data_IF_894863888539
#
_entry.id   IF_894863888539
#
_cell.length_a   1.000
_cell.length_b   1.000
_cell.length_c   1.000
_cell.angle_alpha   90.00
_cell.angle_beta   90.00
_cell.angle_gamma   90.00
#
_symmetry.space_group_name_H-M   'P 1'
#
loop_
_entity.id
_entity.type
_entity.pdbx_description
1 polymer ?
#
# COMPACT_ATOMS: atom_id res chain seq x y z
N UNK A 1 -5.86 13.63 22.64
CA UNK A 1 -4.54 13.24 22.48
C UNK A 1 -4.52 12.44 21.77
N UNK A 2 -4.40 11.97 20.96
CA UNK A 2 -4.17 10.50 19.95
C UNK A 2 -3.01 9.66 20.16
N UNK A 3 -2.25 10.93 20.79
CA UNK A 3 -0.99 9.97 21.20
C UNK A 3 -0.99 9.60 22.88
N UNK A 4 -1.90 9.87 23.54
CA UNK A 4 -2.01 8.99 24.76
C UNK A 4 -2.18 7.31 24.73
N UNK A 5 -1.44 6.66 25.88
CA UNK A 5 -1.62 5.13 25.78
C UNK A 5 -2.78 4.91 26.25
N UNK A 6 -3.64 5.37 26.71
CA UNK A 6 -5.24 4.90 26.74
C UNK A 6 -5.90 4.52 25.69
N UNK A 7 -5.21 4.91 24.23
CA UNK A 7 -5.94 5.14 23.19
C UNK A 7 -5.36 3.71 22.25
N UNK A 8 -3.88 3.28 23.10
CA UNK A 8 -3.76 1.66 22.30
C UNK A 8 -4.87 0.70 22.41
N UNK A 9 -5.49 0.34 23.18
CA UNK A 9 -6.19 -0.93 22.49
C UNK A 9 -7.52 -0.34 21.53
N UNK A 10 -8.04 0.74 21.32
CA UNK A 10 -8.52 1.46 20.22
C UNK A 10 -7.99 1.73 19.15
N UNK A 11 -6.70 1.67 19.29
CA UNK A 11 -5.90 1.60 17.91
C UNK A 11 -5.61 -0.12 17.60
N UNK A 12 -5.00 -0.57 18.42
CA UNK A 12 -5.33 -2.26 17.99
C UNK A 12 -6.49 -2.41 17.44
N UNK A 13 -7.79 -2.57 18.30
CA UNK A 13 -8.94 -2.82 17.62
C UNK A 13 -9.12 -2.14 16.35
N UNK A 14 -8.95 -0.76 15.90
CA UNK A 14 -8.42 -0.31 14.37
C UNK A 14 -7.96 -1.17 13.63
N UNK A 15 -6.85 -1.01 14.14
CA UNK A 15 -6.13 -2.05 12.93
C UNK A 15 -6.77 -3.36 12.33
N UNK A 16 -7.27 -3.92 13.36
CA UNK A 16 -7.66 -4.89 13.51
C UNK A 16 -8.64 -5.35 12.40
N UNK A 17 -9.76 -4.30 12.38
CA UNK A 17 -10.58 -4.16 12.05
C UNK A 17 -10.71 -3.38 10.13
N UNK A 18 -9.50 -3.10 10.35
CA UNK A 18 -9.19 -2.25 8.57
C UNK A 18 -8.56 -3.18 7.87
N UNK A 19 -7.89 -3.88 8.73
CA UNK A 19 -6.86 -5.23 7.89
C UNK A 19 -7.80 -6.00 6.95
N UNK A 20 -8.82 -6.43 7.27
CA UNK A 20 -9.70 -7.50 6.15
C UNK A 20 -9.56 -6.67 5.36
N UNK A 21 -11.02 -5.79 5.20
CA UNK A 21 -11.00 -4.90 4.57
C UNK A 21 -9.76 -4.23 3.04
N UNK A 22 -9.14 -3.98 3.86
CA UNK A 22 -8.08 -3.59 2.95
C UNK A 22 -6.92 -4.50 1.98
N UNK A 23 -7.97 -6.13 2.57
CA UNK A 23 -6.32 -7.00 1.82
C UNK A 23 -5.17 -6.61 2.73
N UNK A 24 -5.12 -6.51 3.74
CA UNK A 24 -4.14 -6.25 4.63
C UNK A 24 -2.78 -5.36 3.72
N UNK A 25 -2.86 -4.04 2.88
CA UNK A 25 -2.39 -3.21 2.24
C UNK A 25 -2.18 -2.18 2.55
N UNK A 26 -1.20 -1.03 2.02
CA UNK A 26 -1.35 0.39 2.39
C UNK A 26 -2.33 1.01 1.47
N UNK A 27 -3.14 1.89 2.12
CA UNK A 27 -4.33 2.03 1.40
C UNK A 27 -3.69 3.00 0.09
N UNK A 28 -2.54 3.85 -0.21
CA UNK A 28 -1.90 4.14 -1.08
C UNK A 28 -0.94 3.27 -2.15
N UNK A 29 -0.28 3.02 -1.50
CA UNK A 29 0.76 2.32 -2.46
C UNK A 29 0.62 0.10 -2.77
N UNK A 30 0.23 0.08 -1.86
CA UNK A 30 -0.75 -1.51 -2.04
C UNK A 30 0.29 -2.45 -1.52
N UNK A 31 1.26 -1.84 -1.16
CA UNK A 31 2.49 -2.63 -0.86
C UNK A 31 1.91 -3.63 0.79
N UNK A 32 2.05 -4.68 0.59
CA UNK A 32 1.97 -5.62 2.18
C UNK A 32 2.28 -5.02 3.37
N UNK A 33 1.25 -4.54 4.29
CA UNK A 33 1.45 -4.00 5.91
C UNK A 33 2.64 -5.18 6.10
N UNK A 34 3.20 -4.81 7.07
CA UNK A 34 3.97 -6.13 8.35
C UNK A 34 2.97 -6.14 9.63
N UNK A 35 3.16 -7.48 10.32
CA UNK A 35 2.27 -7.47 11.43
C UNK A 35 2.42 -6.53 13.01
N UNK A 36 4.46 -6.32 12.48
CA UNK A 36 4.92 -5.42 13.40
C UNK A 36 4.08 -4.06 13.63
N UNK A 37 3.44 -3.32 15.31
CA UNK A 37 3.38 -2.28 15.27
C UNK A 37 4.10 -0.99 14.32
N UNK A 38 5.23 -1.33 14.07
CA UNK A 38 6.37 -0.59 13.62
C UNK A 38 5.93 -0.18 11.76
N UNK A 39 5.60 -1.48 11.42
CA UNK A 39 5.05 -1.65 10.05
C UNK A 39 3.88 -1.29 9.66
N UNK A 40 2.89 -0.84 10.37
CA UNK A 40 1.52 -0.43 9.97
C UNK A 40 1.43 1.24 11.03
N UNK A 41 0.81 2.14 10.60
CA UNK A 41 0.40 3.47 10.97
C UNK A 41 -1.51 3.13 10.41
N UNK A 42 -1.73 3.49 11.62
CA UNK A 42 -3.21 4.39 11.45
C UNK A 42 -3.30 5.86 10.66
N UNK A 43 -3.41 5.62 9.54
CA UNK A 43 -3.39 7.16 8.72
C UNK A 43 -4.72 7.98 8.70
N UNK A 44 -4.84 9.24 9.31
CA UNK A 44 -5.89 9.96 8.78
C UNK A 44 -5.76 10.82 7.43
N UNK A 45 -6.95 10.27 6.59
CA UNK A 45 -7.00 10.87 5.28
C UNK A 45 -7.59 12.35 4.95
N UNK A 46 -7.72 12.84 6.07
CA UNK A 46 -7.95 14.47 6.40
C UNK A 46 -7.16 14.24 7.80
N UNK A 47 -5.74 15.13 7.34
CA UNK A 47 -4.89 15.14 8.50
C UNK A 47 -5.43 15.40 10.13
N UNK A 48 -5.32 14.87 11.01
CA UNK A 48 -5.88 14.91 12.53
C UNK A 48 -5.42 16.59 13.18
N UNK A 49 -4.29 16.91 12.71
CA UNK A 49 -3.77 18.67 13.19
C UNK A 49 -4.65 19.79 12.42
N UNK A 50 -5.10 19.43 11.17
CA UNK A 50 -5.97 20.27 10.58
C UNK A 50 -7.72 19.85 10.89
N UNK A 51 -7.88 18.49 10.75
CA UNK A 51 -9.16 18.34 11.18
C UNK A 51 -9.35 17.89 12.41
N UNK A 52 -9.31 17.86 13.71
CA UNK A 52 -9.55 17.71 15.08
C UNK A 52 -10.95 16.74 14.81
N UNK A 53 -12.03 17.74 14.57
CA UNK A 53 -13.22 17.06 14.70
C UNK A 53 -13.46 15.58 13.70
N UNK A 54 -12.56 15.82 13.49
CA UNK A 54 -12.54 14.32 12.18
C UNK A 54 -11.47 13.02 12.79
N UNK A 55 -11.09 13.19 13.92
CA UNK A 55 -9.79 11.85 14.10
C UNK A 55 -10.19 11.17 14.52
N UNK A 56 -11.32 10.54 14.93
CA UNK A 56 -12.28 9.03 15.34
C UNK A 56 -13.29 9.09 14.49
N UNK A 57 -13.65 9.73 13.38
CA UNK A 57 -14.58 9.29 12.59
C UNK A 57 -13.97 8.25 11.46
N UNK A 58 -14.23 6.79 11.69
CA UNK A 58 -14.09 5.40 10.44
C UNK A 58 -13.85 5.44 9.37
N UNK A 59 -14.38 6.80 8.61
CA UNK A 59 -14.29 6.61 7.30
C UNK A 59 -13.46 7.41 6.71
N UNK A 60 -12.32 8.37 8.08
CA UNK A 60 -11.03 9.26 7.89
C UNK A 60 -10.04 8.54 8.71
N UNK A 61 -10.20 7.10 8.94
CA UNK A 61 -9.02 6.16 9.48
C UNK A 61 -8.93 5.34 8.15
N UNK A 62 -7.46 5.15 7.92
CA UNK A 62 -7.07 3.59 6.61
C UNK A 62 -6.27 3.10 7.15
N UNK A 63 -5.68 2.12 6.93
CA UNK A 63 -4.16 1.65 7.15
C UNK A 63 -3.22 2.13 6.05
N UNK A 64 -1.87 2.54 6.84
CA UNK A 64 -0.72 2.87 5.55
C UNK A 64 0.76 2.20 6.14
N UNK A 65 1.48 2.00 5.22
CA UNK A 65 2.52 1.97 5.43
C UNK A 65 3.58 3.13 5.59
N UNK A 66 4.87 3.30 7.51
CA UNK A 66 4.66 4.37 7.80
C UNK A 66 5.71 5.65 6.75
N UNK A 67 5.98 4.90 5.62
CA UNK A 67 6.66 5.71 4.77
C UNK A 67 5.42 6.41 3.96
N UNK A 68 5.03 6.24 3.13
CA UNK A 68 3.69 6.59 2.65
C UNK A 68 2.81 7.84 3.95
N UNK A 69 2.42 7.51 5.03
CA UNK A 69 2.10 8.22 6.14
C UNK A 69 2.74 9.26 6.23
N UNK A 70 4.76 8.83 6.69
CA UNK A 70 4.94 10.10 6.95
C UNK A 70 5.05 11.33 5.62
N UNK A 71 5.23 10.54 4.59
CA UNK A 71 5.20 11.81 2.86
C UNK A 71 3.86 12.08 3.00
N UNK A 72 2.80 11.92 3.30
CA UNK A 72 1.53 11.77 2.81
C UNK A 72 1.63 14.15 4.03
N UNK A 73 1.80 13.36 5.75
CA UNK A 73 1.72 14.14 6.44
C UNK A 73 0.85 14.69 6.57
N UNK A 74 0.76 15.92 6.87
CA UNK A 74 -0.41 17.23 6.89
C UNK A 74 -0.40 17.98 5.91
N UNK A 75 0.10 17.23 4.85
CA UNK A 75 -0.83 17.99 3.38
C UNK A 75 -2.26 17.86 3.14
N UNK A 76 -2.41 18.99 2.79
CA UNK A 76 -4.15 19.84 1.90
C UNK A 76 -4.23 18.84 1.27
N UNK A 77 -5.20 17.78 1.51
CA UNK A 77 -6.10 16.71 0.52
C UNK A 77 -7.36 17.17 0.10
N UNK A 78 -8.05 18.38 1.00
CA UNK A 78 -9.50 18.62 0.31
C UNK A 78 -9.30 19.95 -0.56
N UNK A 79 -10.46 19.61 -1.85
CA UNK A 79 -10.19 20.89 -2.55
C UNK A 79 -11.09 22.13 -2.01
N UNK A 80 -12.23 22.25 -1.18
CA UNK A 80 -12.47 22.97 -0.07
C UNK A 80 -12.68 22.24 1.05
N UNK A 81 -13.14 23.81 1.69
CA UNK A 81 -13.28 23.55 3.68
C UNK A 81 -14.46 23.03 3.55
N UNK A 82 -14.68 21.88 4.49
CA UNK A 82 -15.88 20.79 4.83
C UNK A 82 -15.95 21.05 6.17
N UNK A 83 -17.72 21.34 6.73
CA UNK A 83 -18.00 21.60 7.68
C UNK A 83 -18.33 20.11 8.77
N UNK A 84 -18.54 18.97 7.73
CA UNK A 84 -18.80 17.69 8.00
C UNK A 84 -17.85 16.63 6.97
N UNK A 85 -17.99 15.92 7.16
CA UNK A 85 -16.65 14.78 6.58
C UNK A 85 -17.74 14.32 5.51
N UNK A 86 -16.98 14.32 4.47
CA UNK A 86 -17.56 14.01 3.23
C UNK A 86 -18.00 12.84 3.17
N UNK A 87 -19.42 12.59 2.56
CA UNK A 87 -20.11 11.12 2.59
C UNK A 87 -19.47 10.89 0.99
N UNK A 88 -18.75 11.28 -0.03
CA UNK A 88 -18.02 10.88 -1.10
C UNK A 88 -16.49 11.30 -1.12
N UNK A 89 -16.06 10.61 -1.92
CA UNK A 89 -14.37 11.60 -1.95
C UNK A 89 -14.27 12.68 -3.52
N UNK A 90 -15.21 13.29 -4.02
CA UNK A 90 -15.63 14.33 -4.56
C UNK A 90 -14.76 15.22 -4.40
N UNK A 91 -15.03 15.71 -3.13
CA UNK A 91 -14.02 16.38 -2.85
C UNK A 91 -12.79 16.89 -1.86
N UNK A 92 -11.93 15.02 -1.99
CA UNK A 92 -11.01 14.77 -1.75
C UNK A 92 -10.09 15.03 -3.13
N UNK A 93 -9.00 15.14 -2.95
CA UNK A 93 -8.20 15.04 -4.03
C UNK A 93 -7.19 13.37 -4.47
N UNK A 94 -6.91 13.39 -3.35
CA UNK A 94 -6.28 11.80 -3.44
C UNK A 94 -7.25 10.53 -3.43
N UNK A 95 -7.32 9.46 -3.82
CA UNK A 95 -7.66 8.32 -3.63
C UNK A 95 -8.40 8.06 -2.48
N UNK A 96 -9.49 7.85 -2.00
CA UNK A 96 -9.91 7.41 -0.42
C UNK A 96 -10.30 5.92 -0.42
N UNK A 97 -9.46 5.84 0.46
CA UNK A 97 -9.85 3.82 1.16
C UNK A 97 -10.64 3.17 1.08
N UNK A 98 -11.97 4.73 1.63
CA UNK A 98 -13.77 4.10 1.65
C UNK A 98 -14.45 4.09 0.72
N UNK A 99 -13.97 5.35 -0.41
CA UNK A 99 -14.77 5.64 -1.15
C UNK A 99 -14.52 5.40 -2.85
N UNK A 100 -13.30 5.28 -3.20
CA UNK A 100 -13.06 4.86 -4.44
C UNK A 100 -12.56 3.45 -4.28
N UNK A 101 -12.69 2.99 -5.64
CA UNK A 101 -12.12 1.33 -6.25
C UNK A 101 -10.59 2.12 -7.04
N UNK A 102 -9.79 1.79 -6.08
CA UNK A 102 -8.14 1.87 -6.30
C UNK A 102 -7.80 1.77 -7.81
N UNK A 103 -8.15 0.34 -8.47
CA UNK A 103 -7.49 0.52 -9.54
C UNK A 103 -8.58 1.39 -10.94
N UNK A 104 -9.75 1.93 -10.57
CA UNK A 104 -9.77 2.77 -11.68
C UNK A 104 -9.51 4.10 -11.62
N UNK A 105 -7.98 4.53 -10.72
CA UNK A 105 -7.42 5.54 -10.74
C UNK A 105 -5.45 4.82 -11.09
N UNK A 106 -5.28 4.04 -10.32
CA UNK A 106 -4.35 3.65 -10.63
C UNK A 106 -3.96 2.08 -10.89
N UNK A 107 -2.99 1.66 -11.76
CA UNK A 107 -2.65 0.76 -12.62
C UNK A 107 -1.38 0.52 -11.70
N UNK A 108 -0.83 -0.98 -11.36
CA UNK A 108 0.74 -0.81 -10.14
C UNK A 108 0.98 -2.25 -11.34
N UNK A 109 2.60 -1.66 -11.96
CA UNK A 109 2.76 -3.22 -13.14
C UNK A 109 4.48 -3.65 -12.08
N UNK A 110 4.25 -4.97 -12.03
CA UNK A 110 5.05 -5.72 -11.56
C UNK A 110 5.24 -5.37 -9.83
N UNK A 111 4.17 -4.68 -9.52
CA UNK A 111 4.22 -4.45 -7.84
C UNK A 111 5.20 -3.05 -7.21
N UNK A 112 6.12 -2.42 -8.60
CA UNK A 112 6.96 -1.29 -8.12
C UNK A 112 6.55 -0.42 -9.30
N UNK A 113 5.83 0.02 -10.45
CA UNK A 113 5.58 0.88 -11.07
C UNK A 113 3.93 1.81 -11.38
N UNK A 114 3.49 2.82 -10.74
CA UNK A 114 2.30 3.28 -10.59
C UNK A 114 1.83 4.04 -11.72
N UNK A 115 0.79 3.92 -12.40
CA UNK A 115 0.18 4.50 -13.54
C UNK A 115 -0.85 4.98 -13.60
N UNK A 116 -1.14 6.50 -13.40
CA UNK A 116 -2.10 7.02 -13.43
C UNK A 116 -3.00 6.89 -14.43
N UNK A 117 -4.47 6.43 -13.72
CA UNK A 117 -5.23 6.46 -14.82
C UNK A 117 -6.33 8.32 -15.09
N UNK A 118 -6.11 8.38 -13.62
CA UNK A 118 -6.93 9.66 -13.63
C UNK A 118 -6.25 10.81 -12.64
N UNK A 119 -7.17 11.92 -12.77
CA UNK A 119 -6.18 13.01 -11.65
C UNK A 119 -6.17 12.87 -10.33
N UNK A 120 -6.67 12.01 -10.18
CA UNK A 120 -6.86 11.69 -8.43
C UNK A 120 -5.92 10.70 -7.72
N UNK A 121 -5.83 10.11 -9.18
CA UNK A 121 -4.32 8.93 -9.48
C UNK A 121 -3.21 9.48 -9.18
N UNK A 122 -2.95 10.74 -9.86
CA UNK A 122 -1.99 11.79 -9.81
C UNK A 122 -1.50 12.25 -8.87
N UNK A 123 -2.67 12.79 -8.17
CA UNK A 123 -2.24 13.32 -7.23
C UNK A 123 -1.80 12.82 -5.93
N UNK A 124 -2.56 11.02 -5.82
CA UNK A 124 -2.02 10.21 -4.84
C UNK A 124 -0.65 9.31 -4.70
N UNK A 125 -0.22 9.43 -6.45
CA UNK A 125 1.01 9.47 -6.56
C UNK A 125 2.08 9.95 -6.00
N UNK A 126 1.56 11.66 -6.58
CA UNK A 126 2.47 12.38 -6.06
C UNK A 126 2.49 12.91 -4.56
N UNK A 127 1.14 13.28 -4.06
CA UNK A 127 1.23 13.28 -2.04
C UNK A 127 1.76 12.43 -1.68
N UNK A 128 1.82 10.69 -2.17
CA UNK A 128 2.62 10.02 -1.76
C UNK A 128 4.02 9.57 -1.69
N UNK A 129 4.16 10.46 -2.61
CA UNK A 129 5.66 9.85 -3.39
C UNK A 129 5.68 8.90 -3.94
N UNK A 130 5.22 7.90 -4.50
CA UNK A 130 5.00 6.38 -4.99
C UNK A 130 6.54 6.35 -5.92
N UNK A 131 6.88 6.91 -5.62
CA UNK A 131 8.05 6.68 -7.21
C UNK A 131 9.48 6.93 -6.47
N UNK A 132 8.98 6.49 -5.46
CA UNK A 132 10.72 6.46 -4.45
C UNK A 132 11.64 5.31 -4.86
N UNK A 133 12.61 5.57 -5.47
CA UNK A 133 13.76 5.00 -6.24
C UNK A 133 13.88 3.82 -5.32
N UNK A 134 14.25 4.00 -4.10
CA UNK A 134 15.00 2.42 -3.33
C UNK A 134 13.88 1.25 -3.19
N UNK A 135 12.46 1.85 -3.06
CA UNK A 135 11.46 1.15 -2.63
C UNK A 135 11.03 0.33 -3.97
N UNK A 136 10.92 1.01 -5.03
CA UNK A 136 10.71 0.74 -5.92
C UNK A 136 11.58 -0.23 -6.54
N UNK A 137 13.08 -0.39 -6.53
CA UNK A 137 14.25 -1.54 -6.65
C UNK A 137 13.99 -2.13 -5.50
N UNK A 138 13.86 -2.49 -4.38
CA UNK A 138 13.46 -3.63 -3.55
C UNK A 138 11.85 -3.86 -3.82
N UNK A 139 10.73 -3.61 -4.36
CA UNK A 139 9.84 -4.24 -5.18
C UNK A 139 9.92 -5.20 -6.00
N UNK A 140 11.21 -4.50 -7.02
CA UNK A 140 11.42 -4.77 -8.35
C UNK A 140 12.21 -6.07 -7.90
N UNK A 141 13.13 -6.19 -7.18
CA UNK A 141 14.38 -7.60 -6.37
C UNK A 141 13.17 -8.61 -6.08
N UNK A 142 12.48 -7.92 -5.15
CA UNK A 142 11.46 -8.95 -4.43
C UNK A 142 10.22 -9.75 -5.77
N UNK A 143 10.18 -8.85 -6.20
CA UNK A 143 8.80 -9.75 -7.42
C UNK A 143 9.80 -10.68 -8.50
N UNK A 144 10.73 -10.19 -9.00
CA UNK A 144 11.70 -11.16 -9.67
C UNK A 144 12.39 -12.39 -8.95
N UNK A 145 12.20 -12.28 -7.55
CA UNK A 145 12.88 -13.50 -6.92
C UNK A 145 11.62 -14.50 -6.69
N UNK A 146 10.45 -14.04 -6.57
CA UNK A 146 8.60 -14.24 -6.83
C UNK A 146 8.78 -15.30 -7.72
N UNK A 147 8.95 -14.37 -9.04
CA UNK A 147 8.88 -15.25 -10.20
C UNK A 147 9.66 -15.80 -10.52
N UNK A 148 10.79 -16.13 -10.37
CA UNK A 148 12.14 -17.11 -10.47
C UNK A 148 11.88 -18.30 -9.44
N UNK A 149 11.22 -18.02 -8.43
CA UNK A 149 11.27 -19.35 -7.27
C UNK A 149 9.95 -20.04 -8.36
N UNK A 150 8.60 -19.05 -8.26
CA UNK A 150 7.53 -20.46 -9.11
C UNK A 150 8.03 -20.31 -10.62
N UNK A 151 9.30 -19.91 -11.29
CA UNK A 151 9.31 -21.07 -12.67
C UNK A 151 10.58 -21.77 -11.85
N UNK A 152 10.98 -22.20 -10.96
CA UNK A 152 11.53 -23.32 -10.32
C UNK A 152 10.78 -24.29 -10.42
N UNK A 153 9.62 -24.00 -8.99
CA UNK A 153 8.67 -25.08 -8.96
C UNK A 153 7.45 -25.81 -9.94
N UNK A 154 7.51 -24.81 -11.18
CA UNK A 154 7.13 -25.25 -12.41
C UNK A 154 7.91 -26.04 -13.03
N UNK A 155 9.18 -25.96 -13.13
CA UNK A 155 10.15 -26.48 -13.83
C UNK A 155 10.10 -28.15 -13.10
N UNK A 156 10.35 -28.09 -12.03
CA UNK A 156 10.37 -29.26 -11.04
C UNK A 156 8.99 -30.39 -11.77
N UNK A 157 7.78 -29.98 -11.63
CA UNK A 157 6.93 -30.60 -12.16
C UNK A 157 6.64 -30.34 -13.27
N UNK A 158 7.49 -30.79 -14.38
CA UNK A 158 6.88 -30.23 -15.70
C UNK A 158 7.70 -31.93 -15.88
N UNK A 159 7.06 -32.80 -16.80
CA UNK A 159 7.10 -34.42 -17.03
C UNK A 159 8.35 -34.56 -18.72
N UNK A 160 8.42 -33.43 -19.39
CA UNK A 160 8.53 -33.75 -20.84
C UNK A 160 10.56 -33.07 -20.75
N UNK A 161 10.70 -32.77 -19.80
CA UNK A 161 12.18 -32.02 -19.94
C UNK A 161 13.07 -33.18 -18.92
N UNK A 162 14.17 -33.75 -19.84
CA UNK A 162 15.19 -34.28 -19.34
C UNK A 162 15.94 -33.72 -17.69
N UNK A 163 16.16 -34.80 -16.64
CA UNK A 163 16.57 -34.74 -15.61
C UNK A 163 17.69 -33.53 -15.64
N UNK A 164 18.22 -33.88 -16.76
CA UNK A 164 19.97 -33.30 -16.79
C UNK A 164 19.51 -31.67 -16.95
N UNK A 165 19.28 -31.29 -17.99
CA UNK A 165 18.44 -29.86 -18.79
C UNK A 165 17.71 -29.32 -17.44
N UNK A 166 16.55 -29.98 -16.36
CA UNK A 166 16.64 -29.89 -15.29
C UNK A 166 16.98 -29.14 -14.44
N UNK A 167 18.04 -29.66 -14.26
CA UNK A 167 19.31 -29.63 -13.29
C UNK A 167 20.00 -27.93 -13.44
N UNK A 168 20.09 -28.25 -14.94
CA UNK A 168 20.91 -27.09 -15.23
C UNK A 168 20.56 -25.58 -15.21
N UNK A 169 19.21 -25.45 -15.69
CA UNK A 169 18.50 -24.34 -15.73
C UNK A 169 17.75 -24.20 -14.53
N UNK A 170 17.67 -25.11 -13.50
CA UNK A 170 17.29 -24.37 -11.85
C UNK A 170 18.74 -24.08 -11.36
N UNK A 171 19.84 -24.22 -11.92
CA UNK A 171 21.20 -23.99 -11.35
C UNK A 171 21.46 -22.46 -11.87
N UNK A 172 20.76 -22.28 -13.43
CA UNK A 172 20.78 -21.08 -13.82
C UNK A 172 19.89 -20.07 -12.91
N UNK A 173 18.76 -20.69 -12.53
CA UNK A 173 17.50 -19.59 -11.73
C UNK A 173 18.14 -19.68 -10.46
N UNK A 174 18.73 -20.52 -9.89
CA UNK A 174 19.45 -20.60 -8.53
C UNK A 174 20.69 -19.59 -8.41
N UNK A 175 21.17 -19.20 -8.94
CA UNK A 175 22.03 -17.98 -9.31
C UNK A 175 22.05 -16.67 -9.89
N UNK A 176 20.70 -16.86 -9.89
CA UNK A 176 20.31 -15.10 -9.68
C UNK A 176 19.56 -14.78 -8.63
N UNK A 177 18.94 -15.66 -8.12
CA UNK A 177 18.34 -15.04 -6.53
C UNK A 177 18.94 -15.23 -5.39
N UNK A 178 20.33 -15.62 -5.66
CA UNK A 178 21.03 -15.08 -4.68
C UNK A 178 22.29 -14.24 -4.92
#
# INVERSE_FOLDING_TARGET
DWEKVIFNDIKKNIVDHLRPPQGNTCCYCKYQLGHDIKQVDIEHILPKSKYEKFTFNGKNLALSCPACNTIKSTKEVLKKSLVRYPRSSNHIKIIHAHYDNYSEHIDIINNCVFFSKTSKGSETITFCNLFRLSEVEDRAKAYEKITLTSLCDRLSNTSHIDPQTKQDIMNIILNKIR
#
